data_IF_766691590532
#
_entry.id   IF_766691590532
#
_cell.length_a   1.000
_cell.length_b   1.000
_cell.length_c   1.000
_cell.angle_alpha   90.00
_cell.angle_beta   90.00
_cell.angle_gamma   90.00
#
_symmetry.space_group_name_H-M   'P 1'
#
loop_
_entity.id
_entity.type
_entity.pdbx_description
1 polymer ?
#
# COMPACT_ATOMS: atom_id res chain seq x y z
N UNK A 1 29.90 28.27 -25.67
CA UNK A 1 28.66 27.95 -26.11
C UNK A 1 28.92 26.73 -27.32
N UNK A 2 28.55 25.41 -26.59
CA UNK A 2 28.69 23.95 -27.86
C UNK A 2 27.93 23.07 -27.29
N UNK A 3 26.59 22.99 -27.54
CA UNK A 3 25.75 21.68 -26.96
C UNK A 3 25.89 20.65 -28.39
N UNK A 4 26.04 19.68 -27.41
CA UNK A 4 26.30 18.48 -27.96
C UNK A 4 24.79 17.69 -27.96
N UNK A 5 24.03 17.33 -28.70
CA UNK A 5 22.75 16.43 -28.76
C UNK A 5 23.17 15.01 -28.39
N UNK A 6 22.99 14.39 -27.24
CA UNK A 6 23.47 12.84 -27.05
C UNK A 6 21.73 11.95 -27.06
N UNK A 7 22.22 12.08 -28.48
CA UNK A 7 21.63 10.94 -28.89
C UNK A 7 21.53 9.59 -28.24
N UNK A 8 20.74 9.40 -27.39
CA UNK A 8 20.80 7.55 -26.34
C UNK A 8 19.48 7.39 -27.35
N UNK A 9 19.78 6.83 -28.86
CA UNK A 9 19.04 5.73 -29.37
C UNK A 9 19.55 4.33 -29.45
N UNK A 10 18.70 3.49 -29.12
CA UNK A 10 19.23 2.00 -29.30
C UNK A 10 18.95 1.31 -27.97
N UNK A 11 17.88 0.39 -28.14
CA UNK A 11 18.23 -1.00 -27.61
C UNK A 11 17.98 -1.12 -25.68
N UNK A 12 16.34 -0.61 -26.24
CA UNK A 12 15.91 -1.72 -24.90
C UNK A 12 15.84 -3.13 -25.19
N UNK A 13 16.66 -4.03 -25.10
CA UNK A 13 16.41 -5.40 -25.57
C UNK A 13 15.59 -5.74 -25.20
N UNK A 14 14.35 -6.73 -26.32
CA UNK A 14 13.30 -7.23 -26.63
C UNK A 14 13.31 -7.76 -24.91
N UNK A 15 12.38 -7.83 -23.94
CA UNK A 15 12.15 -8.50 -23.18
C UNK A 15 11.33 -9.70 -23.79
N UNK A 16 11.48 -10.82 -23.55
CA UNK A 16 10.89 -11.90 -23.27
C UNK A 16 9.54 -11.79 -22.46
N UNK A 17 8.57 -11.29 -23.37
CA UNK A 17 7.47 -10.90 -22.98
C UNK A 17 7.09 -12.68 -22.45
N UNK A 18 7.07 -12.64 -21.27
CA UNK A 18 7.21 -13.93 -20.52
C UNK A 18 5.36 -14.15 -19.85
N UNK A 19 4.39 -13.86 -21.25
CA UNK A 19 2.91 -14.64 -20.82
C UNK A 19 3.64 -16.34 -20.57
N UNK A 20 4.14 -16.16 -19.29
CA UNK A 20 4.54 -17.53 -19.09
C UNK A 20 2.90 -17.81 -18.62
N UNK A 21 2.23 -18.86 -19.55
CA UNK A 21 1.00 -19.43 -19.92
C UNK A 21 0.25 -19.57 -18.69
N UNK A 22 -0.43 -18.53 -18.18
CA UNK A 22 -1.26 -18.71 -16.86
C UNK A 22 -2.00 -20.55 -17.30
N UNK A 23 -1.23 -21.70 -17.13
CA UNK A 23 -2.23 -23.02 -17.05
C UNK A 23 -2.73 -22.47 -15.63
N UNK A 24 -4.41 -21.81 -16.34
CA UNK A 24 -5.30 -21.72 -15.15
C UNK A 24 -5.48 -23.57 -14.68
N UNK A 25 -5.10 -23.77 -14.04
CA UNK A 25 -5.58 -24.67 -12.63
C UNK A 25 -6.92 -23.31 -12.24
N UNK A 26 -7.99 -23.37 -12.98
CA UNK A 26 -8.87 -21.87 -12.36
C UNK A 26 -9.46 -22.70 -11.02
N UNK A 27 -8.72 -22.38 -9.63
CA UNK A 27 -9.32 -22.76 -8.34
C UNK A 27 -10.97 -21.95 -8.39
N UNK A 28 -11.86 -22.98 -7.91
CA UNK A 28 -12.67 -22.41 -7.96
C UNK A 28 -13.02 -20.93 -7.23
N UNK A 29 -14.15 -20.20 -7.20
CA UNK A 29 -14.13 -19.41 -6.70
C UNK A 29 -14.19 -19.09 -5.13
N UNK A 30 -14.46 -20.38 -4.53
CA UNK A 30 -14.82 -20.88 -3.23
C UNK A 30 -13.63 -21.65 -2.84
N UNK A 31 -12.51 -21.82 -3.43
CA UNK A 31 -11.13 -21.96 -2.58
C UNK A 31 -10.36 -20.97 -2.80
N UNK A 32 -10.12 -20.30 -3.60
CA UNK A 32 -9.60 -18.58 -3.74
C UNK A 32 -10.14 -17.97 -2.60
N UNK A 33 -10.86 -17.93 -2.34
CA UNK A 33 -11.93 -17.08 -0.93
C UNK A 33 -11.41 -17.80 0.11
N UNK A 34 -11.53 -19.21 0.27
CA UNK A 34 -10.47 -19.80 1.27
C UNK A 34 -9.33 -19.53 1.42
N UNK A 35 -8.41 -19.38 0.73
CA UNK A 35 -7.07 -19.34 0.63
C UNK A 35 -6.91 -17.81 1.05
N UNK A 36 -7.11 -16.51 0.58
CA UNK A 36 -7.48 -15.19 1.12
C UNK A 36 -7.76 -15.33 2.62
N UNK A 37 -8.68 -16.08 2.80
CA UNK A 37 -9.37 -15.99 4.38
C UNK A 37 -8.56 -16.99 5.46
N UNK A 38 -7.73 -17.99 5.39
CA UNK A 38 -6.79 -18.48 5.17
C UNK A 38 -5.89 -18.14 6.49
N UNK A 39 -5.77 -17.87 7.67
CA UNK A 39 -5.56 -17.32 8.42
C UNK A 39 -5.52 -15.46 8.82
N UNK A 40 -6.72 -15.53 8.28
CA UNK A 40 -7.48 -13.75 8.09
C UNK A 40 -7.64 -13.48 9.13
N UNK A 41 -7.78 -14.48 10.53
CA UNK A 41 -8.56 -14.42 12.03
C UNK A 41 -7.30 -13.63 12.33
N UNK A 42 -5.82 -14.81 12.45
CA UNK A 42 -4.86 -14.46 13.03
C UNK A 42 -4.06 -12.75 12.49
N UNK A 43 -4.07 -12.67 11.57
CA UNK A 43 -3.57 -11.36 11.27
C UNK A 43 -4.55 -10.23 11.46
N UNK A 44 -5.43 -10.70 11.58
CA UNK A 44 -6.73 -9.21 11.94
C UNK A 44 -6.59 -9.48 13.73
N UNK A 45 -6.36 -10.49 14.52
CA UNK A 45 -6.18 -10.30 15.59
C UNK A 45 -4.80 -9.27 16.28
N UNK A 46 -3.69 -10.23 15.16
CA UNK A 46 -2.18 -9.21 15.22
C UNK A 46 -2.21 -7.92 14.76
N UNK A 47 -3.37 -7.50 13.66
CA UNK A 47 -3.01 -5.85 13.71
C UNK A 47 -3.86 -5.13 14.75
N UNK A 48 -4.72 -5.63 15.01
CA UNK A 48 -5.82 -5.05 16.38
C UNK A 48 -5.01 -5.19 17.43
N UNK A 49 -4.53 -6.01 17.98
CA UNK A 49 -3.36 -6.12 19.27
C UNK A 49 -1.75 -4.70 18.99
N UNK A 50 -1.36 -5.05 17.74
CA UNK A 50 -0.52 -3.48 17.52
C UNK A 50 -1.43 -2.41 17.14
N UNK A 51 -1.87 -2.26 17.06
CA UNK A 51 -2.78 -0.66 16.67
C UNK A 51 -3.60 -0.28 18.22
N UNK A 52 -3.64 -1.68 18.94
CA UNK A 52 -3.83 -1.15 19.98
C UNK A 52 -3.01 -0.45 21.50
N UNK A 53 -1.80 -1.60 20.89
CA UNK A 53 -0.46 -0.73 21.11
C UNK A 53 -0.17 0.77 21.14
N UNK A 54 -0.20 0.45 19.91
CA UNK A 54 0.29 1.98 19.28
C UNK A 54 -1.04 3.10 19.98
N UNK A 55 -2.08 2.82 20.62
CA UNK A 55 -2.59 3.51 21.25
C UNK A 55 -3.28 4.39 19.70
N UNK A 56 -4.11 4.06 18.81
CA UNK A 56 -4.48 4.22 17.39
C UNK A 56 -6.50 3.74 18.45
N UNK A 57 -6.22 2.25 18.74
CA UNK A 57 -7.81 2.19 18.68
C UNK A 57 -7.74 1.51 20.09
N UNK A 58 -9.16 1.55 20.89
CA UNK A 58 -9.45 1.22 22.30
C UNK A 58 -9.31 -0.04 22.02
N UNK A 59 -9.90 -0.46 23.46
CA UNK A 59 -10.06 -2.42 23.78
C UNK A 59 -11.52 -2.94 23.19
N UNK A 60 -12.26 -2.26 22.88
CA UNK A 60 -13.69 -2.28 21.96
C UNK A 60 -13.13 -2.09 20.50
N UNK A 61 -11.80 -1.47 19.65
CA UNK A 61 -11.46 -1.98 18.32
C UNK A 61 -11.96 -0.73 18.03
N UNK A 62 -12.38 0.59 18.81
CA UNK A 62 -12.88 1.80 18.22
C UNK A 62 -11.61 2.90 18.05
N UNK A 63 -11.55 3.71 17.09
CA UNK A 63 -10.69 4.83 16.88
C UNK A 63 -10.40 5.68 17.57
N UNK A 64 -9.08 5.52 18.39
CA UNK A 64 -8.86 6.63 19.53
C UNK A 64 -9.16 7.98 19.36
N UNK A 65 -8.32 8.68 18.20
CA UNK A 65 -8.15 9.80 17.60
C UNK A 65 -8.45 9.59 16.41
N UNK A 66 -9.67 10.36 15.64
CA UNK A 66 -10.19 11.16 14.62
C UNK A 66 -9.66 12.25 14.36
N UNK A 67 -9.54 13.14 15.27
CA UNK A 67 -8.79 14.32 15.24
C UNK A 67 -7.54 14.33 14.71
N UNK A 68 -7.16 15.05 13.38
CA UNK A 68 -6.09 15.28 13.29
C UNK A 68 -5.25 16.21 14.03
N UNK A 69 -3.89 16.20 14.17
CA UNK A 69 -2.98 17.37 15.04
C UNK A 69 -3.59 18.27 14.69
N UNK A 70 -3.59 19.64 15.58
CA UNK A 70 -4.13 21.08 15.89
C UNK A 70 -3.32 21.70 14.56
N UNK A 71 -2.09 21.00 13.90
CA UNK A 71 -1.18 21.72 12.89
C UNK A 71 -1.76 21.37 12.10
N UNK A 72 -2.54 20.26 10.98
CA UNK A 72 -2.42 19.52 10.13
C UNK A 72 -4.39 19.54 9.95
N UNK A 73 -4.71 20.41 10.72
CA UNK A 73 -6.63 20.37 10.86
C UNK A 73 -6.85 21.75 9.47
N UNK A 74 -7.94 21.81 8.66
CA UNK A 74 -7.98 22.24 7.94
C UNK A 74 -8.03 24.25 8.54
N UNK A 75 -8.52 24.51 9.64
CA UNK A 75 -8.25 25.88 10.23
C UNK A 75 -7.19 25.94 10.91
N UNK A 76 -6.02 24.94 11.04
CA UNK A 76 -4.34 25.52 11.28
C UNK A 76 -3.90 26.46 9.96
N UNK A 77 -3.32 27.84 10.63
CA UNK A 77 -2.25 28.56 9.86
C UNK A 77 -1.31 28.19 9.75
N UNK A 78 -0.86 26.73 9.51
CA UNK A 78 0.31 26.15 9.03
C UNK A 78 0.29 26.43 7.70
N UNK A 79 1.40 27.67 7.38
CA UNK A 79 2.03 27.85 6.21
C UNK A 79 3.00 26.68 5.72
N UNK A 80 3.13 25.77 4.93
CA UNK A 80 3.72 25.50 4.33
C UNK A 80 4.93 26.31 3.72
N UNK A 81 6.07 26.34 4.08
CA UNK A 81 7.19 27.22 3.33
C UNK A 81 7.96 26.14 2.44
N UNK A 82 7.74 26.05 0.76
CA UNK A 82 8.49 25.64 0.63
C UNK A 82 9.36 26.71 -0.44
N UNK A 83 10.43 26.20 0.12
CA UNK A 83 11.98 26.70 0.12
C UNK A 83 12.21 26.20 -1.53
#
# INVERSE_FOLDING_TARGET
>A
MSVAPSSVRGAVASQPSSDASASGDELSEEEQLAQVLAGAEERVRAAVERLTDMGIIDQDGKVLTQELPRDMRPDSQTTVVTG
#
